data_IF_595558982512
#
_entry.id   IF_595558982512
#
_cell.length_a   1.000
_cell.length_b   1.000
_cell.length_c   1.000
_cell.angle_alpha   90.00
_cell.angle_beta   90.00
_cell.angle_gamma   90.00
#
_symmetry.space_group_name_H-M   'P 1'
#
loop_
_entity.id
_entity.type
_entity.pdbx_description
1 polymer ?
#
# COMPACT_ATOMS: atom_id res chain seq x y z
N UNK A 1 18.22 -26.84 23.55
CA UNK A 1 16.67 -27.23 24.61
C UNK A 1 17.48 -26.51 25.47
N UNK A 2 17.23 -25.47 26.05
CA UNK A 2 15.37 -24.91 26.05
C UNK A 2 15.88 -23.60 27.25
N UNK A 3 15.20 -22.64 27.09
CA UNK A 3 15.69 -21.28 27.96
C UNK A 3 15.32 -20.13 27.10
N UNK A 4 13.76 -20.25 26.09
CA UNK A 4 13.65 -18.89 25.68
C UNK A 4 12.12 -19.23 25.57
N UNK A 5 10.93 -19.82 26.98
CA UNK A 5 10.10 -20.42 26.88
C UNK A 5 9.24 -19.72 27.65
N UNK A 6 9.61 -18.77 28.88
CA UNK A 6 9.28 -18.21 30.40
C UNK A 6 8.62 -16.71 30.37
N UNK A 7 8.90 -16.40 29.15
CA UNK A 7 8.60 -14.34 28.86
C UNK A 7 7.37 -14.38 28.69
N UNK A 8 6.36 -15.13 28.27
CA UNK A 8 5.14 -14.80 27.60
C UNK A 8 3.90 -15.07 28.19
N UNK A 9 3.65 -15.76 29.28
CA UNK A 9 2.75 -15.74 30.65
C UNK A 9 2.14 -14.96 31.56
N UNK A 10 2.85 -13.83 31.60
CA UNK A 10 2.18 -12.76 32.46
C UNK A 10 1.88 -11.33 31.56
N UNK A 11 0.63 -10.85 31.44
CA UNK A 11 -0.31 -10.10 32.15
C UNK A 11 -1.53 -10.51 31.17
N UNK A 12 -2.34 -11.30 32.17
CA UNK A 12 -3.97 -11.08 31.89
C UNK A 12 -4.37 -11.04 33.28
N UNK A 13 -5.19 -10.63 33.34
CA UNK A 13 -5.96 -10.16 34.71
C UNK A 13 -6.05 -9.80 35.72
N UNK A 14 -7.40 -8.37 35.66
CA UNK A 14 -7.65 -7.73 37.09
C UNK A 14 -8.06 -6.74 36.85
N UNK A 15 -9.50 -6.20 36.85
CA UNK A 15 -10.66 -6.42 37.44
C UNK A 15 -11.60 -5.07 37.59
N UNK A 16 -12.46 -4.64 37.14
CA UNK A 16 -13.87 -4.43 37.89
C UNK A 16 -13.82 -3.16 38.19
N UNK A 17 -15.21 -2.59 38.24
CA UNK A 17 -16.05 -1.44 38.46
C UNK A 17 -15.51 -0.34 38.48
N UNK A 18 -16.84 0.89 37.63
CA UNK A 18 -17.74 1.54 38.52
C UNK A 18 -18.20 2.49 37.17
N UNK A 19 -19.73 2.45 37.37
CA UNK A 19 -19.82 4.01 37.04
C UNK A 19 -20.65 3.86 35.23
N UNK A 20 -22.04 3.65 34.74
CA UNK A 20 -23.10 4.43 35.35
C UNK A 20 -23.38 5.34 34.34
N UNK A 21 -24.20 5.37 33.59
CA UNK A 21 -25.61 5.92 33.21
C UNK A 21 -25.68 5.51 31.97
N UNK A 22 -27.43 4.44 31.76
CA UNK A 22 -27.95 4.44 30.93
C UNK A 22 -29.44 5.50 30.55
N UNK A 23 -29.46 5.65 29.18
CA UNK A 23 -30.84 5.81 28.61
C UNK A 23 -31.24 5.59 27.42
N UNK A 24 -32.21 5.30 27.11
CA UNK A 24 -32.36 5.39 25.93
C UNK A 24 -33.59 5.95 25.43
N UNK A 25 -32.95 6.28 24.12
CA UNK A 25 -33.78 7.09 23.25
C UNK A 25 -34.72 6.60 22.74
N UNK A 26 -36.08 7.56 22.78
CA UNK A 26 -37.16 6.31 22.77
C UNK A 26 -38.15 6.24 20.91
N UNK A 27 -38.38 5.22 21.47
CA UNK A 27 -39.42 4.53 20.69
C UNK A 27 -41.11 4.86 20.58
N UNK A 28 -41.17 6.18 19.99
CA UNK A 28 -42.96 6.28 19.87
C UNK A 28 -42.78 6.39 17.68
N UNK A 29 -44.05 5.79 18.04
CA UNK A 29 -45.13 5.03 16.93
C UNK A 29 -45.10 5.26 15.30
N UNK A 30 -46.06 4.76 14.83
CA UNK A 30 -46.57 3.63 14.25
C UNK A 30 -46.68 2.72 12.95
N UNK A 31 -46.85 1.91 13.20
CA UNK A 31 -48.03 0.73 12.97
C UNK A 31 -48.32 0.45 11.44
N UNK A 32 -48.59 -0.73 11.57
CA UNK A 32 -49.63 -1.18 10.41
C UNK A 32 -49.61 -2.87 10.64
N UNK A 33 -50.33 -3.62 11.28
CA UNK A 33 -50.98 -4.27 11.93
C UNK A 33 -51.43 -5.10 9.96
N UNK A 34 -50.76 -6.18 9.57
CA UNK A 34 -51.63 -7.53 9.60
C UNK A 34 -51.21 -8.69 9.50
N UNK A 35 -50.35 -9.77 9.84
CA UNK A 35 -50.33 -10.87 9.13
C UNK A 35 -51.60 -11.85 9.52
N UNK A 36 -52.36 -12.40 8.39
CA UNK A 36 -53.22 -13.77 8.70
C UNK A 36 -52.53 -14.54 7.57
N UNK A 37 -52.70 -15.54 8.44
CA UNK A 37 -52.16 -16.74 8.27
C UNK A 37 -53.28 -17.81 7.41
N UNK A 38 -53.02 -18.66 6.99
CA UNK A 38 -53.86 -19.95 5.75
C UNK A 38 -55.05 -19.93 5.76
N UNK A 39 -55.61 -20.14 4.42
CA UNK A 39 -56.76 -20.87 4.17
C UNK A 39 -56.33 -22.33 2.76
N UNK A 40 -56.17 -23.40 3.30
CA UNK A 40 -56.04 -24.78 2.55
C UNK A 40 -57.57 -23.79 1.42
N UNK A 41 -57.23 -24.52 -0.06
CA UNK A 41 -58.26 -24.77 -0.94
C UNK A 41 -57.25 -26.21 -1.88
N UNK A 42 -57.60 -27.38 -1.51
CA UNK A 42 -57.04 -28.30 -1.93
C UNK A 42 -57.90 -28.36 -3.60
N UNK A 43 -57.30 -28.85 -4.32
CA UNK A 43 -57.95 -28.92 -6.32
C UNK A 43 -56.96 -29.74 -6.85
N UNK A 44 -57.35 -30.93 -6.51
CA UNK A 44 -56.53 -31.76 -7.47
C UNK A 44 -57.35 -31.98 -8.86
N UNK A 45 -56.59 -31.89 -9.65
CA UNK A 45 -56.78 -31.96 -11.42
C UNK A 45 -55.78 -32.79 -11.96
N UNK A 46 -56.09 -33.82 -12.35
CA UNK A 46 -55.51 -34.38 -13.44
C UNK A 46 -54.18 -34.38 -13.94
N UNK A 47 -53.41 -35.82 -13.85
CA UNK A 47 -52.61 -36.38 -14.59
C UNK A 47 -52.52 -35.66 -16.22
N UNK A 48 -52.00 -35.24 -16.85
CA UNK A 48 -51.58 -35.33 -18.23
C UNK A 48 -50.16 -35.91 -18.96
N UNK A 49 -50.13 -36.56 -19.61
CA UNK A 49 -48.54 -37.82 -19.38
C UNK A 49 -48.03 -36.70 -19.85
N UNK A 50 -46.48 -37.34 -19.59
CA UNK A 50 -45.29 -36.63 -20.22
C UNK A 50 -44.70 -37.49 -21.34
N UNK A 51 -44.40 -36.45 -22.45
CA UNK A 51 -43.56 -36.64 -23.48
C UNK A 51 -42.27 -36.69 -22.81
N UNK A 52 -40.83 -37.23 -23.55
CA UNK A 52 -39.66 -37.06 -23.30
C UNK A 52 -39.01 -35.94 -23.51
N UNK A 53 -38.57 -35.34 -23.04
CA UNK A 53 -37.54 -33.76 -22.80
C UNK A 53 -36.39 -34.42 -23.91
N UNK A 54 -35.94 -33.97 -24.60
CA UNK A 54 -35.08 -33.87 -25.51
C UNK A 54 -33.60 -33.59 -24.60
N UNK A 55 -32.45 -33.88 -24.59
CA UNK A 55 -31.06 -34.12 -23.80
C UNK A 55 -30.92 -32.75 -23.29
N UNK A 56 -30.58 -31.90 -22.23
CA UNK A 56 -30.15 -31.13 -21.81
C UNK A 56 -28.79 -30.43 -22.56
N UNK A 57 -29.20 -29.36 -23.79
CA UNK A 57 -28.07 -29.09 -24.61
C UNK A 57 -26.98 -28.35 -23.37
N UNK A 58 -25.52 -28.91 -23.67
CA UNK A 58 -24.67 -28.43 -23.01
C UNK A 58 -24.71 -27.10 -22.53
N UNK A 59 -24.58 -26.91 -21.83
CA UNK A 59 -24.88 -25.26 -20.88
C UNK A 59 -23.34 -24.37 -21.59
N UNK A 60 -23.93 -23.88 -22.70
CA UNK A 60 -23.07 -22.64 -23.24
C UNK A 60 -23.08 -21.62 -22.15
N UNK A 61 -21.37 -21.65 -21.42
CA UNK A 61 -21.03 -20.42 -20.84
C UNK A 61 -21.60 -19.35 -21.28
N UNK A 62 -22.72 -18.64 -20.79
CA UNK A 62 -23.06 -17.22 -21.51
C UNK A 62 -21.88 -16.96 -20.97
N UNK A 63 -21.17 -16.46 -21.67
CA UNK A 63 -19.85 -15.16 -21.50
C UNK A 63 -20.75 -13.98 -20.67
N UNK A 64 -20.92 -13.98 -19.95
CA UNK A 64 -21.27 -12.58 -19.22
C UNK A 64 -20.77 -11.78 -19.46
N UNK A 65 -20.96 -11.21 -20.67
CA UNK A 65 -19.74 -9.66 -20.54
C UNK A 65 -20.25 -8.95 -20.08
N UNK A 66 -19.68 -8.41 -18.81
CA UNK A 66 -19.96 -7.41 -17.54
C UNK A 66 -19.38 -6.04 -18.73
N UNK A 67 -21.00 -5.05 -18.97
CA UNK A 67 -20.36 -3.91 -19.01
C UNK A 67 -19.37 -2.89 -18.72
N UNK A 68 -19.63 -3.08 -16.88
CA UNK A 68 -19.33 -1.79 -16.37
C UNK A 68 -17.52 -2.33 -15.64
N UNK A 69 -16.94 -2.68 -16.95
CA UNK A 69 -15.51 -2.54 -16.63
C UNK A 69 -14.29 -1.43 -16.94
N UNK A 70 -13.08 -1.91 -16.73
CA UNK A 70 -12.23 -0.68 -17.19
C UNK A 70 -12.68 -0.10 -18.76
N UNK A 71 -13.20 -1.00 -19.18
CA UNK A 71 -13.44 -0.55 -20.90
C UNK A 71 -14.48 0.17 -20.92
N UNK A 72 -15.65 0.46 -20.39
CA UNK A 72 -16.75 1.29 -20.38
C UNK A 72 -16.58 2.49 -19.63
N UNK A 73 -15.65 2.60 -18.15
CA UNK A 73 -14.67 3.45 -17.90
C UNK A 73 -13.96 4.20 -18.87
N UNK A 74 -13.56 3.50 -20.11
CA UNK A 74 -12.58 4.33 -20.60
C UNK A 74 -13.49 4.88 -22.28
N UNK A 75 -14.36 4.04 -22.51
CA UNK A 75 -15.51 4.59 -23.80
C UNK A 75 -16.32 5.74 -23.19
N UNK A 76 -16.97 5.72 -22.10
CA UNK A 76 -17.65 7.20 -21.41
C UNK A 76 -17.45 7.71 -20.39
N UNK A 77 -15.96 7.39 -20.39
CA UNK A 77 -15.51 8.02 -18.87
C UNK A 77 -15.05 9.49 -18.95
N UNK A 78 -15.64 10.76 -18.16
CA UNK A 78 -15.56 11.46 -18.22
C UNK A 78 -14.11 11.85 -18.05
N UNK A 79 -13.90 13.38 -18.38
CA UNK A 79 -11.93 13.44 -18.55
C UNK A 79 -11.81 13.46 -17.28
N UNK A 80 -11.95 14.02 -16.49
CA UNK A 80 -11.79 14.08 -14.64
C UNK A 80 -11.55 12.76 -14.29
N UNK A 81 -12.19 11.63 -14.46
CA UNK A 81 -12.16 9.99 -14.30
C UNK A 81 -10.62 9.84 -15.26
N UNK A 82 -10.74 9.68 -16.51
CA UNK A 82 -9.45 8.78 -17.39
C UNK A 82 -8.28 9.83 -16.42
N UNK A 83 -8.32 11.39 -16.09
CA UNK A 83 -7.24 11.71 -15.28
C UNK A 83 -6.48 11.04 -14.03
N UNK A 84 -7.68 11.43 -13.28
CA UNK A 84 -7.54 10.82 -12.13
C UNK A 84 -6.97 9.17 -12.23
N UNK A 85 -7.79 8.25 -13.42
CA UNK A 85 -6.93 6.88 -13.62
C UNK A 85 -5.76 7.45 -13.80
N UNK A 86 -5.04 7.73 -14.69
CA UNK A 86 -3.66 8.12 -15.12
C UNK A 86 -2.48 8.57 -14.54
N UNK A 87 -2.97 9.42 -13.40
CA UNK A 87 -2.41 9.83 -12.04
C UNK A 87 -2.19 8.79 -11.50
N UNK A 88 -2.92 7.94 -11.03
CA UNK A 88 -2.86 6.45 -10.23
C UNK A 88 -2.02 5.74 -10.93
N UNK A 89 -1.99 5.72 -12.66
CA UNK A 89 -1.21 4.47 -12.99
C UNK A 89 0.15 5.11 -12.78
N UNK A 90 0.51 6.13 -12.96
CA UNK A 90 1.94 6.57 -13.21
C UNK A 90 2.45 6.62 -11.63
N UNK A 91 1.59 6.69 -10.73
CA UNK A 91 2.26 6.49 -8.83
C UNK A 91 2.48 5.39 -8.84
N UNK A 92 1.73 4.50 -9.60
CA UNK A 92 2.04 2.62 -9.55
C UNK A 92 2.92 2.38 -9.75
N UNK A 93 3.54 3.12 -11.20
CA UNK A 93 4.25 2.48 -12.12
C UNK A 93 5.81 3.00 -11.23
N UNK A 94 5.11 4.47 -10.62
CA UNK A 94 6.49 5.11 -10.11
C UNK A 94 7.30 3.95 -8.84
N UNK A 95 6.06 3.95 -8.22
CA UNK A 95 6.66 2.94 -7.10
C UNK A 95 7.18 1.17 -7.34
N UNK A 96 6.77 1.03 -7.92
CA UNK A 96 7.40 -0.41 -8.06
C UNK A 96 8.89 -0.37 -9.04
N UNK A 97 8.80 0.79 -9.71
CA UNK A 97 10.56 1.55 -10.49
C UNK A 97 11.18 1.42 -9.36
N UNK A 98 10.81 2.70 -7.92
CA UNK A 98 11.17 2.84 -6.67
C UNK A 98 11.87 1.03 -5.93
N UNK A 99 10.31 0.46 -5.59
CA UNK A 99 11.09 -0.69 -5.11
C UNK A 99 11.84 -1.25 -5.85
N UNK A 100 12.05 -1.70 -7.06
CA UNK A 100 12.68 -2.77 -7.76
C UNK A 100 14.29 -2.37 -7.72
N UNK A 101 14.29 -0.59 -8.05
CA UNK A 101 15.58 -0.38 -7.90
C UNK A 101 16.10 -0.30 -6.41
N UNK A 102 15.78 -0.08 -5.78
CA UNK A 102 16.18 -0.56 -4.15
C UNK A 102 16.63 -1.44 -3.79
N UNK A 103 16.45 -2.48 -4.30
CA UNK A 103 16.29 -3.83 -3.49
C UNK A 103 17.38 -4.51 -4.48
N UNK A 104 17.74 -3.74 -6.14
CA UNK A 104 18.78 -4.15 -6.33
C UNK A 104 20.00 -3.43 -5.62
N UNK A 105 19.66 -2.31 -5.33
CA UNK A 105 21.06 -1.18 -4.29
C UNK A 105 20.82 -1.97 -3.15
N UNK A 106 20.23 -2.24 -2.64
CA UNK A 106 20.73 -2.66 -1.01
C UNK A 106 20.98 -4.10 -1.17
N UNK A 107 20.61 -5.10 -2.25
CA UNK A 107 21.31 -6.48 -2.43
C UNK A 107 23.13 -6.13 -2.48
N UNK A 108 23.42 -5.39 -3.75
CA UNK A 108 24.41 -4.71 -3.99
C UNK A 108 25.32 -4.28 -2.62
N UNK A 109 24.65 -3.16 -1.79
CA UNK A 109 25.64 -2.83 -1.05
C UNK A 109 25.83 -3.95 0.57
N UNK A 110 24.67 -4.85 0.57
CA UNK A 110 24.95 -5.81 1.37
C UNK A 110 25.94 -7.01 0.94
N UNK A 111 25.91 -7.02 -0.25
CA UNK A 111 27.16 -8.34 -0.91
C UNK A 111 28.63 -7.15 -0.20
N UNK A 112 29.11 -6.13 -0.40
CA UNK A 112 30.22 -5.56 -0.75
C UNK A 112 30.30 -5.06 0.90
N UNK A 113 28.97 -5.24 2.13
CA UNK A 113 29.40 -5.01 3.11
C UNK A 113 30.44 -6.72 3.83
N UNK A 114 29.55 -7.69 3.20
CA UNK A 114 30.40 -9.15 3.58
C UNK A 114 31.49 -8.78 3.30
N UNK A 115 31.75 -8.67 2.04
CA UNK A 115 33.19 -8.84 1.48
C UNK A 115 34.17 -7.35 2.02
N UNK A 116 33.94 -6.28 2.48
CA UNK A 116 34.43 -5.32 3.34
C UNK A 116 34.75 -6.16 4.67
N UNK A 117 34.22 -6.50 5.59
CA UNK A 117 34.16 -7.31 6.66
C UNK A 117 35.46 -8.21 6.99
N UNK A 118 35.22 -8.82 5.77
CA UNK A 118 36.24 -9.84 5.72
C UNK A 118 37.71 -9.41 5.08
N UNK A 119 37.88 -8.96 4.48
CA UNK A 119 38.99 -8.12 3.99
C UNK A 119 39.76 -6.69 4.59
N UNK A 120 38.77 -5.81 4.84
CA UNK A 120 39.19 -4.72 5.66
C UNK A 120 40.23 -4.97 6.99
N UNK A 121 39.50 -5.99 7.67
CA UNK A 121 40.17 -6.53 9.17
C UNK A 121 41.71 -7.40 8.79
N UNK A 122 41.54 -8.05 7.45
CA UNK A 122 42.78 -8.67 7.25
C UNK A 122 43.59 -8.09 6.81
N UNK A 123 44.33 -6.84 5.94
CA UNK A 123 44.88 -6.19 6.06
C UNK A 123 45.78 -5.18 6.62
N UNK A 124 47.01 -4.99 6.50
CA UNK A 124 48.26 -4.78 6.99
C UNK A 124 48.41 -2.98 7.13
N UNK A 125 47.46 -2.24 6.52
CA UNK A 125 47.36 -0.93 6.53
C UNK A 125 45.83 -0.45 6.43
N UNK A 126 45.37 0.59 6.77
CA UNK A 126 44.28 1.47 6.29
C UNK A 126 43.98 1.79 5.21
N UNK A 127 44.98 2.17 4.27
CA UNK A 127 45.05 2.32 2.98
C UNK A 127 44.97 0.97 2.31
N UNK A 128 46.01 0.07 2.83
CA UNK A 128 45.54 -1.53 1.53
C UNK A 128 44.28 -1.56 1.82
N UNK A 129 43.60 -1.52 3.34
CA UNK A 129 42.23 -1.91 3.28
C UNK A 129 41.48 -1.29 2.77
N UNK A 130 41.58 0.23 2.17
CA UNK A 130 40.47 0.98 1.45
C UNK A 130 40.76 0.39 0.19
N UNK A 131 42.00 0.33 -0.16
CA UNK A 131 42.23 -0.23 -1.93
C UNK A 131 41.24 -1.38 -1.95
N UNK A 132 41.81 -2.28 -1.29
CA UNK A 132 41.02 -3.71 -1.07
C UNK A 132 39.21 -3.21 -1.51
N UNK A 133 38.67 -2.74 -1.07
CA UNK A 133 37.63 -2.41 -1.29
C UNK A 133 37.11 -2.04 -2.81
N UNK A 134 35.91 -2.07 -3.29
CA UNK A 134 35.61 -1.90 -4.58
C UNK A 134 35.50 -0.61 -4.77
N UNK A 135 35.58 0.09 -5.32
CA UNK A 135 35.82 1.58 -6.13
C UNK A 135 34.68 2.56 -5.89
N UNK A 136 33.26 1.40 -5.84
CA UNK A 136 32.17 1.69 -6.28
C UNK A 136 31.59 1.77 -5.00
N UNK A 137 32.13 0.63 -3.94
CA UNK A 137 31.49 0.91 -2.45
C UNK A 137 31.14 1.95 -1.58
N UNK A 138 30.09 1.94 -1.22
CA UNK A 138 29.75 2.75 0.38
C UNK A 138 30.51 2.81 0.93
N UNK A 139 31.18 1.59 1.47
CA UNK A 139 32.16 1.32 2.58
C UNK A 139 33.26 1.83 2.01
N UNK A 140 33.85 1.67 0.93
CA UNK A 140 35.33 2.60 0.56
C UNK A 140 35.10 4.30 0.66
N UNK A 141 33.85 4.26 0.44
CA UNK A 141 33.89 5.89 0.90
C UNK A 141 33.54 6.53 2.37
N UNK A 142 33.40 5.60 3.00
CA UNK A 142 33.75 5.87 4.15
C UNK A 142 34.85 5.50 4.90
N UNK A 143 35.49 4.50 4.59
CA UNK A 143 36.89 4.49 5.20
C UNK A 143 37.91 5.26 4.18
N UNK A 144 38.04 6.25 2.73
CA UNK A 144 38.63 6.86 2.63
C UNK A 144 38.52 8.16 3.27
N UNK A 145 37.20 8.73 3.59
CA UNK A 145 36.85 9.85 4.52
C UNK A 145 37.48 9.58 5.53
N UNK A 146 37.46 8.90 6.68
CA UNK A 146 38.49 8.09 7.58
C UNK A 146 39.60 8.66 7.63
N UNK A 147 40.16 7.95 6.52
CA UNK A 147 41.52 8.03 6.58
C UNK A 147 41.95 9.49 5.88
N UNK A 148 41.25 10.18 5.14
CA UNK A 148 41.17 11.69 4.79
C UNK A 148 41.70 12.31 6.17
N UNK A 149 40.53 12.02 7.26
CA UNK A 149 40.54 13.01 8.38
C UNK A 149 41.53 12.83 9.65
N UNK A 150 42.35 11.47 9.12
CA UNK A 150 43.37 11.40 9.94
C UNK A 150 44.83 12.74 9.41
N UNK A 151 44.76 12.92 8.20
CA UNK A 151 45.68 13.60 7.16
C UNK A 151 45.31 15.17 7.20
N UNK A 152 44.36 15.51 7.45
CA UNK A 152 43.95 16.94 7.42
C UNK A 152 43.35 17.46 8.81
N UNK A 153 44.05 17.48 9.97
CA UNK A 153 43.79 17.62 11.17
C UNK A 153 44.63 18.98 11.67
N UNK A 154 45.17 19.94 10.29
CA UNK A 154 46.02 20.76 10.29
C UNK A 154 45.41 22.37 10.61
N UNK A 155 44.08 22.36 11.15
CA UNK A 155 43.14 23.42 10.93
C UNK A 155 43.44 24.60 12.40
N UNK A 156 43.22 25.93 12.63
CA UNK A 156 43.57 26.59 13.86
C UNK A 156 42.04 26.24 14.93
N UNK A 157 40.96 26.22 14.15
CA UNK A 157 39.59 25.90 14.41
C UNK A 157 39.39 24.24 14.79
N UNK A 158 39.90 23.32 14.22
CA UNK A 158 40.19 22.10 14.18
C UNK A 158 41.10 21.60 15.46
N UNK A 159 42.45 22.15 15.52
CA UNK A 159 42.96 22.04 16.86
C UNK A 159 42.50 22.19 18.40
N UNK A 160 41.04 22.89 18.46
CA UNK A 160 40.46 23.02 19.52
C UNK A 160 39.69 21.55 19.79
N UNK A 161 39.66 21.01 18.53
CA UNK A 161 38.75 19.26 19.02
C UNK A 161 39.46 18.23 18.74
N UNK A 162 39.61 17.39 19.99
CA UNK A 162 40.58 16.50 19.74
C UNK A 162 40.44 15.34 18.65
N UNK A 163 41.61 14.58 18.32
CA UNK A 163 41.82 14.22 17.07
C UNK A 163 41.12 12.56 17.25
N UNK A 164 40.32 12.20 18.02
CA UNK A 164 39.88 10.83 17.98
C UNK A 164 38.22 11.42 17.75
N UNK A 165 37.98 12.49 18.33
CA UNK A 165 36.73 13.06 18.00
C UNK A 165 36.38 13.54 16.78
N UNK A 166 37.44 13.97 16.45
CA UNK A 166 37.28 15.09 14.60
C UNK A 166 36.66 13.73 14.18
N UNK A 167 38.21 12.82 13.97
CA UNK A 167 38.01 11.48 12.69
C UNK A 167 36.38 10.78 13.13
N UNK A 168 36.08 10.52 14.50
CA UNK A 168 34.79 9.84 14.90
C UNK A 168 33.94 10.70 13.64
N UNK A 169 33.46 11.70 13.95
CA UNK A 169 32.32 13.00 13.15
C UNK A 169 33.05 13.27 11.70
N UNK A 170 34.04 12.62 10.84
CA UNK A 170 33.97 12.83 9.91
C UNK A 170 33.91 11.42 9.30
N UNK A 171 34.04 10.18 9.94
CA UNK A 171 32.98 8.90 9.48
C UNK A 171 31.59 9.25 9.56
N UNK A 172 31.05 9.80 10.74
CA UNK A 172 29.85 9.72 10.70
C UNK A 172 29.23 10.46 9.90
N UNK A 173 29.56 11.63 9.43
CA UNK A 173 28.94 12.24 8.83
C UNK A 173 29.27 11.58 6.72
N UNK A 174 30.20 10.54 6.79
CA UNK A 174 29.97 9.67 5.64
C UNK A 174 29.13 8.71 5.73
N UNK A 175 28.90 8.46 6.87
CA UNK A 175 27.74 7.44 7.00
C UNK A 175 26.69 8.17 6.89
N UNK A 176 26.31 8.94 7.46
CA UNK A 176 25.07 10.34 7.23
C UNK A 176 24.53 10.09 5.31
N UNK A 177 25.78 11.20 5.23
CA UNK A 177 25.53 11.22 3.67
C UNK A 177 25.57 9.76 3.15
N UNK A 178 25.77 8.63 3.43
CA UNK A 178 25.79 7.26 2.53
C UNK A 178 24.18 7.50 2.74
N UNK A 179 23.75 7.32 4.15
CA UNK A 179 22.44 6.84 4.44
C UNK A 179 21.19 7.72 3.62
N UNK A 180 21.81 9.27 3.81
CA UNK A 180 21.25 10.06 2.82
C UNK A 180 20.73 9.25 1.65
N UNK A 181 21.63 9.07 0.83
CA UNK A 181 21.71 8.56 -0.36
C UNK A 181 20.78 7.41 -0.67
N UNK A 182 20.63 6.58 0.49
CA UNK A 182 19.68 5.35 0.57
C UNK A 182 18.38 5.58 0.57
N UNK A 183 18.22 7.27 1.08
CA UNK A 183 16.77 7.25 1.91
C UNK A 183 16.11 8.04 0.69
N UNK A 184 17.19 8.06 -0.29
CA UNK A 184 16.22 9.27 -1.88
C UNK A 184 15.34 8.26 -2.24
N UNK A 185 14.22 8.19 -2.75
CA UNK A 185 13.29 8.08 -3.26
C UNK A 185 11.90 7.43 -2.55
N UNK A 186 12.33 6.99 -1.14
CA UNK A 186 11.58 6.64 0.00
C UNK A 186 10.14 8.13 0.33
N UNK A 187 10.65 9.02 0.10
CA UNK A 187 9.73 10.17 0.37
C UNK A 187 8.39 10.39 -1.15
N UNK A 188 8.83 9.67 -1.98
CA UNK A 188 7.82 9.23 -3.21
C UNK A 188 6.79 8.35 -2.61
N UNK A 189 7.59 7.03 -1.92
CA UNK A 189 6.47 5.77 -1.52
C UNK A 189 5.46 6.19 -0.08
N UNK A 190 6.15 6.81 0.71
CA UNK A 190 5.57 7.81 1.73
C UNK A 190 4.61 8.77 1.14
N UNK A 191 4.41 9.56 0.52
CA UNK A 191 3.61 10.44 -0.37
C UNK A 191 2.39 9.45 -1.34
N UNK A 192 2.97 8.69 -2.26
CA UNK A 192 1.99 7.93 -3.04
C UNK A 192 1.47 7.08 -2.08
N UNK A 193 1.53 6.28 -1.02
CA UNK A 193 1.44 5.42 -0.10
C UNK A 193 -0.36 6.17 0.95
N UNK A 194 0.66 7.29 1.06
CA UNK A 194 -0.34 8.36 1.54
C UNK A 194 -1.99 9.08 0.94
N UNK A 195 -1.33 9.58 -0.48
CA UNK A 195 -2.40 10.21 -1.23
C UNK A 195 -3.00 9.36 -2.04
N UNK A 196 -2.59 8.55 -2.86
CA UNK A 196 -3.30 7.00 -3.47
C UNK A 196 -4.50 7.20 -2.83
N UNK A 197 -5.25 6.57 -2.05
CA UNK A 197 -6.21 6.05 -1.33
C UNK A 197 -7.53 7.58 -1.48
N UNK A 198 -7.09 8.82 -1.63
CA UNK A 198 -7.69 9.74 -1.46
C UNK A 198 -7.64 10.13 -3.19
N UNK A 199 -6.60 10.14 -3.85
CA UNK A 199 -7.05 10.50 -5.17
C UNK A 199 -7.96 9.48 -5.51
N UNK A 200 -8.28 7.77 -5.45
CA UNK A 200 -8.99 7.17 -5.82
C UNK A 200 -10.18 7.24 -5.07
N UNK A 201 -10.11 8.12 -4.00
CA UNK A 201 -11.78 8.62 -3.51
C UNK A 201 -12.30 9.55 -4.21
N UNK A 202 -11.64 10.88 -4.43
CA UNK A 202 -11.78 11.57 -4.94
C UNK A 202 -12.65 10.98 -6.99
N UNK A 203 -11.98 10.64 -7.47
CA UNK A 203 -12.36 9.99 -8.75
C UNK A 203 -13.87 8.93 -8.30
N UNK A 204 -14.33 8.65 -7.22
CA UNK A 204 -15.46 7.80 -7.05
C UNK A 204 -16.20 8.98 -6.84
N UNK A 205 -16.15 10.16 -6.11
CA UNK A 205 -17.06 10.76 -5.82
C UNK A 205 -17.61 11.82 -7.05
N UNK A 206 -16.54 12.09 -8.02
CA UNK A 206 -16.95 12.52 -9.19
C UNK A 206 -17.53 11.83 -10.34
N UNK A 207 -17.68 10.62 -9.87
CA UNK A 207 -17.81 9.83 -10.49
C UNK A 207 -19.47 9.68 -10.19
N UNK A 208 -19.66 9.19 -9.14
CA UNK A 208 -21.12 9.29 -8.24
C UNK A 208 -22.09 10.71 -8.82
N UNK A 209 -21.33 11.86 -8.47
CA UNK A 209 -21.83 13.37 -8.72
C UNK A 209 -22.04 13.14 -10.45
N UNK A 210 -21.38 13.14 -11.03
CA UNK A 210 -21.47 12.92 -12.95
C UNK A 210 -23.07 11.83 -13.36
N UNK A 211 -23.11 10.92 -12.35
CA UNK A 211 -24.30 9.97 -12.07
C UNK A 211 -25.21 10.51 -11.84
N UNK A 212 -25.31 10.79 -10.90
CA UNK A 212 -26.23 11.60 -10.26
C UNK A 212 -26.89 13.16 -11.02
N UNK A 213 -26.10 13.46 -11.90
CA UNK A 213 -26.48 15.40 -12.66
C UNK A 213 -26.85 14.42 -13.63
N UNK A 214 -26.63 13.64 -14.43
CA UNK A 214 -27.21 12.77 -15.92
C UNK A 214 -28.46 12.79 -15.53
N UNK A 215 -29.00 11.60 -14.21
CA UNK A 215 -30.50 11.55 -13.51
C UNK A 215 -31.06 12.87 -13.37
N UNK A 216 -30.48 13.42 -12.82
CA UNK A 216 -31.30 14.83 -12.46
C UNK A 216 -31.97 15.61 -14.34
N UNK A 217 -31.11 15.75 -14.78
CA UNK A 217 -31.26 16.30 -15.92
C UNK A 217 -32.24 15.50 -16.91
N UNK A 218 -32.12 14.19 -16.82
CA UNK A 218 -33.02 13.27 -17.71
C UNK A 218 -34.47 13.28 -17.11
N UNK A 219 -34.72 13.36 -15.61
CA UNK A 219 -35.91 13.32 -14.89
C UNK A 219 -36.53 11.94 -14.56
N UNK A 220 -35.51 10.74 -15.36
CA UNK A 220 -35.78 9.08 -14.86
C UNK A 220 -35.32 8.47 -13.89
N UNK A 221 -35.57 8.58 -12.95
CA UNK A 221 -34.83 7.38 -12.02
C UNK A 221 -35.16 6.03 -12.39
N UNK A 222 -34.51 5.25 -13.09
CA UNK A 222 -34.48 4.38 -12.88
C UNK A 222 -32.84 3.42 -12.09
N UNK A 223 -33.38 2.43 -11.18
CA UNK A 223 -31.84 1.81 -11.00
C UNK A 223 -30.84 1.40 -12.30
N UNK A 224 -31.16 0.85 -13.62
CA UNK A 224 -30.59 0.69 -14.32
C UNK A 224 -29.55 1.59 -14.60
N UNK A 225 -30.16 2.70 -14.28
CA UNK A 225 -29.54 4.22 -15.50
C UNK A 225 -28.11 4.91 -13.87
N UNK A 226 -28.72 4.18 -12.58
CA UNK A 226 -27.61 4.16 -11.93
C UNK A 226 -26.59 3.34 -11.46
N UNK A 227 -26.68 2.38 -11.18
CA UNK A 227 -26.08 0.98 -10.94
C UNK A 227 -24.57 0.87 -11.40
N UNK A 228 -24.84 1.14 -13.40
CA UNK A 228 -23.33 1.17 -13.84
C UNK A 228 -22.32 2.32 -13.36
N UNK A 229 -22.69 3.39 -13.53
CA UNK A 229 -21.80 4.74 -12.98
C UNK A 229 -21.51 4.76 -11.93
N UNK A 230 -22.29 4.41 -11.13
CA UNK A 230 -21.64 3.55 -9.41
C UNK A 230 -20.83 2.91 -9.26
N UNK A 231 -20.81 1.68 -9.94
CA UNK A 231 -19.91 0.77 -9.74
C UNK A 231 -18.84 0.96 -10.18
N UNK A 232 -19.16 1.47 -11.33
CA UNK A 232 -17.57 2.29 -12.07
C UNK A 232 -17.26 3.22 -11.07
N UNK A 233 -17.65 3.96 -11.11
CA UNK A 233 -16.90 4.75 -9.39
C UNK A 233 -16.45 4.00 -8.60
N UNK A 234 -16.73 3.30 -8.23
CA UNK A 234 -16.52 2.23 -6.51
C UNK A 234 -14.84 1.68 -7.30
N UNK A 235 -14.92 1.17 -8.52
CA UNK A 235 -13.32 0.57 -9.27
C UNK A 235 -12.13 1.80 -9.03
N UNK A 236 -12.15 3.02 -9.01
CA UNK A 236 -11.65 4.20 -8.97
C UNK A 236 -10.97 3.79 -7.56
N UNK A 237 -11.49 3.91 -6.38
CA UNK A 237 -11.60 3.50 -5.30
C UNK A 237 -10.22 2.25 -4.90
N UNK A 238 -10.87 1.58 -5.16
CA UNK A 238 -10.07 -0.17 -5.42
C UNK A 238 -8.54 0.10 -6.54
N UNK A 239 -8.98 0.93 -7.13
CA UNK A 239 -6.92 1.21 -8.03
C UNK A 239 -6.33 1.85 -6.79
N UNK A 240 -6.96 2.77 -6.51
CA UNK A 240 -6.16 3.53 -5.54
C UNK A 240 -5.46 3.27 -4.17
N UNK A 241 -6.53 1.99 -3.64
CA UNK A 241 -6.25 1.08 -2.44
C UNK A 241 -4.56 0.52 -2.99
N UNK A 242 -4.95 -0.65 -4.39
CA UNK A 242 -4.44 -1.50 -5.16
C UNK A 242 -3.06 -0.85 -4.83
N UNK A 243 -3.17 0.45 -5.62
CA UNK A 243 -1.24 1.49 -5.71
C UNK A 243 -0.67 1.59 -4.07
N UNK A 244 -1.81 1.97 -3.33
CA UNK A 244 -0.91 2.62 -1.98
C UNK A 244 -1.00 1.30 -1.52
N UNK A 245 -1.23 0.39 -1.51
CA UNK A 245 -0.84 -0.86 -0.42
C UNK A 245 0.62 -1.10 -0.64
N UNK A 246 1.09 -1.49 -2.27
CA UNK A 246 2.52 -2.04 -2.35
C UNK A 246 3.55 -0.47 -1.78
N UNK A 247 3.04 0.50 -2.58
CA UNK A 247 3.83 2.08 -1.88
C UNK A 247 3.84 1.70 -0.40
N UNK A 248 3.36 1.70 0.81
CA UNK A 248 3.13 1.98 2.07
C UNK A 248 3.75 0.63 2.90
N UNK A 249 4.30 -1.06 1.61
CA UNK A 249 4.52 -1.92 2.25
C UNK A 249 6.29 -1.73 1.81
N UNK A 250 6.23 -0.85 0.72
CA UNK A 250 7.28 -1.01 0.05
C UNK A 250 8.22 -0.16 1.04
N UNK A 251 8.06 1.75 1.27
CA UNK A 251 8.38 2.19 2.60
C UNK A 251 8.76 1.55 3.62
N UNK A 252 7.88 0.60 4.03
CA UNK A 252 8.16 0.28 5.64
C UNK A 252 9.30 -0.82 5.70
N UNK A 253 9.59 -1.70 4.20
CA UNK A 253 10.30 -2.50 4.18
C UNK A 253 11.39 -1.57 4.05
N UNK A 254 11.52 -1.05 2.70
CA UNK A 254 13.03 0.07 2.61
C UNK A 254 13.48 0.53 3.98
N UNK A 255 12.78 1.01 4.70
CA UNK A 255 13.69 1.64 5.86
C UNK A 255 13.66 0.64 7.10
N UNK A 256 13.69 -0.46 6.86
CA UNK A 256 14.01 -1.13 8.08
C UNK A 256 15.49 -1.88 7.51
#
# INVERSE_FOLDING_TARGET
>A
MTNTAKRISRIAAIGLIAGSTLLPVATVWADETTQTTAATTVATDAVAQAAPTPPPLPATVEKVHNPYGLEALWREGDLVAKSTLFILVLMSIGTWYIILSKVFQQSKIKRHGTEAERHFWEAESLNSAAESLNSNSSYRYIAEKGIRSTKHHDGTLLERIDFNTWVTISIQRAIEKVQSHLSNGLAFLATVGSTAPFVGLFGTVWGIYHALTAIGISGQASIDKVAGPVGEALIMTAIGLAVAVPAVLGYNWLTR
#
